data_IF_248345763040
#
_entry.id   IF_248345763040
#
_cell.length_a   1.000
_cell.length_b   1.000
_cell.length_c   1.000
_cell.angle_alpha   90.00
_cell.angle_beta   90.00
_cell.angle_gamma   90.00
#
_symmetry.space_group_name_H-M   'P 1'
#
loop_
_entity.id
_entity.type
_entity.pdbx_description
1 polymer ?
#
# COMPACT_ATOMS: atom_id res chain seq x y z
N UNK A 1 -45.16 -38.45 -10.21
CA UNK A 1 -46.70 -38.25 -9.88
C UNK A 1 -46.50 -37.03 -9.27
N UNK A 2 -46.98 -36.12 -9.65
CA UNK A 2 -48.00 -34.95 -9.09
C UNK A 2 -47.23 -34.17 -8.44
N UNK A 3 -47.64 -32.94 -8.50
CA UNK A 3 -48.28 -31.88 -9.17
C UNK A 3 -47.44 -30.36 -8.90
N UNK A 4 -47.86 -29.87 -9.86
CA UNK A 4 -48.50 -28.38 -9.53
C UNK A 4 -49.26 -27.68 -8.43
N UNK A 5 -48.74 -26.53 -8.29
CA UNK A 5 -49.76 -25.33 -8.40
C UNK A 5 -49.38 -23.73 -8.28
N UNK A 6 -49.20 -22.65 -9.02
CA UNK A 6 -49.51 -21.57 -9.41
C UNK A 6 -50.77 -21.63 -9.33
N UNK A 7 -51.62 -20.55 -8.83
CA UNK A 7 -51.43 -19.04 -9.01
C UNK A 7 -51.64 -17.88 -8.71
N UNK A 8 -51.62 -17.02 -8.74
CA UNK A 8 -52.60 -15.74 -8.96
C UNK A 8 -52.44 -14.44 -9.48
N UNK A 9 -52.21 -13.61 -10.70
CA UNK A 9 -52.20 -12.34 -11.57
C UNK A 9 -53.48 -11.58 -10.06
N UNK A 10 -53.05 -10.45 -9.72
CA UNK A 10 -54.31 -9.27 -10.04
C UNK A 10 -53.51 -8.38 -10.66
N UNK A 11 -54.14 -8.19 -11.81
CA UNK A 11 -54.79 -6.43 -12.69
C UNK A 11 -54.99 -5.45 -11.80
N UNK A 12 -54.47 -4.74 -11.72
CA UNK A 12 -55.08 -3.04 -11.45
C UNK A 12 -54.41 -1.98 -12.02
N UNK A 13 -56.07 -2.04 -12.77
CA UNK A 13 -55.45 -1.00 -13.88
C UNK A 13 -55.91 0.81 -12.86
N UNK A 14 -54.92 1.64 -13.75
CA UNK A 14 -55.13 3.12 -12.89
C UNK A 14 -55.26 3.62 -14.47
N UNK A 15 -57.12 4.52 -14.21
CA UNK A 15 -57.48 5.25 -14.51
C UNK A 15 -56.87 6.64 -15.10
N UNK A 16 -56.14 7.08 -16.05
CA UNK A 16 -56.06 8.45 -16.68
C UNK A 16 -56.79 9.42 -16.42
N UNK A 17 -57.13 10.62 -14.90
CA UNK A 17 -57.63 11.42 -15.15
C UNK A 17 -56.88 12.80 -16.18
N UNK A 18 -57.40 13.20 -17.35
CA UNK A 18 -56.68 14.18 -17.79
C UNK A 18 -56.94 15.79 -16.85
N UNK A 19 -56.19 16.19 -16.58
CA UNK A 19 -56.31 17.25 -15.65
C UNK A 19 -56.46 19.29 -17.05
N UNK A 20 -57.20 19.12 -17.06
CA UNK A 20 -57.41 20.17 -18.15
C UNK A 20 -56.90 21.41 -17.83
N UNK A 21 -56.03 21.68 -17.81
CA UNK A 21 -55.55 23.76 -17.49
C UNK A 21 -55.97 24.59 -18.34
N UNK A 22 -56.99 25.65 -17.17
CA UNK A 22 -57.31 26.67 -17.72
C UNK A 22 -56.56 27.55 -18.49
N UNK A 23 -55.70 28.13 -19.49
CA UNK A 23 -55.01 29.37 -20.15
C UNK A 23 -55.65 30.18 -20.03
N UNK A 24 -55.52 31.29 -19.15
CA UNK A 24 -56.05 32.81 -19.08
C UNK A 24 -55.75 33.53 -17.89
N UNK A 25 -54.89 33.09 -17.28
CA UNK A 25 -54.29 34.12 -16.21
C UNK A 25 -53.07 34.78 -16.21
N UNK A 26 -51.92 34.43 -16.55
CA UNK A 26 -50.61 34.60 -16.84
C UNK A 26 -50.01 35.13 -17.51
N UNK A 27 -51.13 34.71 -19.00
CA UNK A 27 -50.27 36.37 -20.17
C UNK A 27 -50.78 37.68 -19.71
N UNK A 28 -51.10 37.99 -19.10
CA UNK A 28 -51.46 39.57 -18.62
C UNK A 28 -50.79 40.12 -17.80
N UNK A 29 -49.79 39.34 -17.12
CA UNK A 29 -48.65 40.05 -16.11
C UNK A 29 -47.52 39.99 -16.50
N UNK A 30 -47.32 39.28 -17.26
CA UNK A 30 -46.11 39.04 -17.93
C UNK A 30 -45.66 40.13 -19.00
N UNK A 31 -46.68 40.89 -19.69
CA UNK A 31 -46.59 42.18 -20.56
C UNK A 31 -46.63 43.44 -19.60
N UNK A 32 -47.08 43.05 -18.37
CA UNK A 32 -46.63 44.46 -17.91
C UNK A 32 -45.17 44.80 -17.18
N UNK A 33 -44.33 43.72 -16.98
CA UNK A 33 -42.86 43.09 -16.42
C UNK A 33 -41.73 43.71 -17.40
N UNK A 34 -42.47 43.70 -18.93
CA UNK A 34 -41.24 43.49 -20.13
C UNK A 34 -41.55 45.56 -19.95
N UNK A 35 -42.21 45.89 -19.86
CA UNK A 35 -42.31 47.71 -20.12
C UNK A 35 -41.60 48.41 -18.75
N UNK A 36 -41.14 48.07 -17.77
CA UNK A 36 -40.57 48.67 -17.06
C UNK A 36 -38.65 48.51 -16.81
N UNK A 37 -38.64 47.50 -17.47
CA UNK A 37 -37.22 47.55 -17.67
C UNK A 37 -36.22 47.96 -18.54
N UNK A 38 -36.43 48.31 -19.65
CA UNK A 38 -36.08 49.68 -20.52
C UNK A 38 -35.71 51.02 -20.70
N UNK A 39 -36.26 51.74 -19.60
CA UNK A 39 -36.12 53.29 -19.46
C UNK A 39 -34.64 53.37 -17.98
N UNK A 40 -34.34 52.27 -17.78
CA UNK A 40 -32.84 52.89 -17.07
C UNK A 40 -31.46 51.59 -17.37
N UNK A 41 -31.70 52.11 -19.00
CA UNK A 41 -30.25 51.36 -19.46
C UNK A 41 -29.36 52.39 -20.32
N UNK A 42 -29.93 54.01 -19.67
CA UNK A 42 -29.01 54.79 -20.81
C UNK A 42 -28.86 56.29 -20.13
N UNK A 43 -28.23 55.83 -19.08
CA UNK A 43 -27.35 56.85 -18.30
C UNK A 43 -25.74 56.04 -17.24
N UNK A 44 -25.17 55.60 -17.95
CA UNK A 44 -23.98 55.40 -17.32
C UNK A 44 -23.37 55.11 -18.10
N UNK A 45 -22.91 55.49 -19.24
CA UNK A 45 -21.03 55.37 -20.23
C UNK A 45 -20.65 56.62 -19.65
N UNK A 46 -19.67 57.19 -19.03
CA UNK A 46 -18.53 57.34 -18.85
C UNK A 46 -18.06 57.65 -16.89
N UNK A 47 -17.42 56.66 -16.97
CA UNK A 47 -16.30 56.30 -15.94
C UNK A 47 -15.55 55.66 -15.70
N UNK A 48 -14.41 55.12 -15.91
CA UNK A 48 -13.37 54.15 -14.69
C UNK A 48 -13.28 53.39 -15.72
N UNK A 49 -11.37 53.67 -16.13
CA UNK A 49 -10.82 52.81 -16.25
C UNK A 49 -10.36 52.09 -15.03
N UNK A 50 -10.55 51.02 -14.54
CA UNK A 50 -10.56 50.36 -13.21
C UNK A 50 -10.20 48.94 -14.20
N UNK A 51 -9.13 47.90 -13.75
CA UNK A 51 -8.58 46.79 -14.15
C UNK A 51 -9.91 46.30 -13.39
N UNK A 52 -10.60 45.45 -14.23
CA UNK A 52 -10.67 44.44 -13.62
C UNK A 52 -9.77 43.16 -12.79
N UNK A 53 -9.24 43.26 -11.55
CA UNK A 53 -8.81 42.17 -10.88
C UNK A 53 -9.94 40.92 -10.79
N UNK A 54 -9.73 40.12 -11.92
CA UNK A 54 -10.16 38.72 -11.96
C UNK A 54 -9.68 38.58 -10.50
N UNK A 55 -11.44 38.37 -9.82
CA UNK A 55 -10.98 37.26 -8.86
C UNK A 55 -10.72 35.94 -8.78
N UNK A 56 -9.57 35.93 -8.22
CA UNK A 56 -8.96 34.57 -8.57
C UNK A 56 -9.71 33.65 -7.81
N UNK A 57 -10.72 32.38 -8.60
CA UNK A 57 -11.32 31.36 -8.50
C UNK A 57 -10.55 31.14 -7.48
N UNK A 58 -11.20 30.99 -5.75
CA UNK A 58 -10.14 30.17 -5.12
C UNK A 58 -10.63 28.95 -4.63
N UNK A 59 -11.31 28.33 -5.65
CA UNK A 59 -12.11 27.10 -5.70
C UNK A 59 -10.84 26.43 -5.74
N UNK A 60 -10.18 25.93 -4.22
CA UNK A 60 -8.66 25.02 -3.86
C UNK A 60 -8.71 24.00 -4.82
N UNK A 61 -8.30 23.67 -6.33
CA UNK A 61 -8.49 22.08 -6.88
C UNK A 61 -8.36 21.04 -5.77
N UNK A 62 -9.32 20.06 -5.95
CA UNK A 62 -9.47 18.89 -5.27
C UNK A 62 -8.63 17.93 -5.96
N UNK A 63 -7.47 17.79 -5.03
CA UNK A 63 -6.61 16.60 -5.52
C UNK A 63 -6.95 15.12 -5.73
N UNK A 64 -7.05 14.31 -6.81
CA UNK A 64 -7.29 13.24 -6.69
C UNK A 64 -6.21 12.20 -6.27
N UNK A 65 -6.20 11.05 -5.43
CA UNK A 65 -5.23 10.39 -5.27
C UNK A 65 -5.48 8.95 -5.29
N UNK A 66 -5.28 8.15 -5.85
CA UNK A 66 -5.19 6.68 -6.07
C UNK A 66 -4.35 6.23 -4.68
N UNK A 67 -4.20 5.03 -4.37
CA UNK A 67 -4.00 4.37 -3.24
C UNK A 67 -4.46 3.01 -3.59
N UNK A 68 -3.10 2.00 -3.83
CA UNK A 68 -3.33 0.58 -4.08
C UNK A 68 -2.10 0.14 -2.94
N UNK A 69 -2.59 -0.83 -2.32
CA UNK A 69 -2.13 -1.59 -1.47
C UNK A 69 -1.97 -3.32 -1.81
N UNK A 70 -1.41 -3.70 -1.68
CA UNK A 70 -1.14 -5.64 -2.37
C UNK A 70 -1.81 -6.18 -1.67
N UNK A 71 -2.25 -6.06 -0.51
CA UNK A 71 -2.79 -7.39 0.38
C UNK A 71 -2.76 -6.49 2.28
N UNK A 72 -3.89 -6.99 2.47
CA UNK A 72 -3.83 -6.42 3.85
C UNK A 72 -2.89 -7.20 5.19
N UNK A 73 -1.53 -6.68 5.87
CA UNK A 73 -1.24 -6.88 6.77
C UNK A 73 -0.48 -5.33 7.71
N UNK A 74 -0.46 -5.72 8.69
CA UNK A 74 0.10 -4.84 9.78
C UNK A 74 1.37 -3.75 9.10
N UNK A 75 2.52 -4.18 8.22
CA UNK A 75 3.47 -3.53 7.71
C UNK A 75 2.95 -2.41 6.60
N UNK A 76 2.22 -3.47 5.81
CA UNK A 76 1.29 -2.30 4.63
C UNK A 76 0.14 -1.36 5.16
N UNK A 77 -0.38 -1.81 6.28
CA UNK A 77 -1.46 -0.80 6.92
C UNK A 77 -0.57 0.04 7.62
N UNK A 78 -0.25 -0.10 8.08
CA UNK A 78 0.82 1.00 8.60
C UNK A 78 1.69 2.04 7.61
N UNK A 79 2.05 1.58 6.65
CA UNK A 79 2.77 2.74 5.68
C UNK A 79 1.29 3.25 5.21
N UNK A 80 0.21 2.54 4.78
CA UNK A 80 -0.61 3.47 4.21
C UNK A 80 -1.24 4.58 5.33
N UNK A 81 -1.05 4.01 6.58
CA UNK A 81 -1.79 5.64 7.50
C UNK A 81 -0.37 6.09 7.28
N UNK A 82 0.38 5.63 7.43
CA UNK A 82 1.81 6.85 7.65
C UNK A 82 1.54 8.06 6.30
N UNK A 83 1.09 7.43 4.99
CA UNK A 83 1.21 8.17 3.93
C UNK A 83 0.11 9.14 3.88
N UNK A 84 -0.79 8.47 4.18
CA UNK A 84 -2.02 9.61 4.34
C UNK A 84 -1.72 11.12 5.61
N UNK A 85 -0.92 10.32 6.54
CA UNK A 85 -0.24 11.38 7.60
C UNK A 85 0.97 11.99 6.81
N UNK A 86 1.59 11.57 5.84
CA UNK A 86 2.86 12.66 5.37
C UNK A 86 2.16 13.92 4.64
N UNK A 87 0.96 12.93 4.02
CA UNK A 87 0.29 14.11 3.02
C UNK A 87 -0.48 15.13 3.62
N UNK A 88 -0.92 14.73 5.07
CA UNK A 88 -1.73 15.82 5.59
C UNK A 88 -0.73 16.71 6.39
N UNK A 89 0.73 16.08 6.35
CA UNK A 89 1.74 17.13 7.05
C UNK A 89 2.28 18.32 5.98
N UNK A 90 1.97 18.15 4.61
CA UNK A 90 2.07 18.49 3.61
C UNK A 90 1.25 19.77 3.10
N UNK A 91 0.03 19.58 3.95
CA UNK A 91 -0.99 20.27 3.91
C UNK A 91 -2.45 19.80 2.54
N UNK A 92 -1.88 17.95 2.46
CA UNK A 92 -3.06 17.95 1.61
C UNK A 92 -3.78 16.86 2.59
N UNK A 93 -4.67 17.30 3.26
CA UNK A 93 -6.00 16.70 4.15
C UNK A 93 -7.17 15.96 3.34
N UNK A 94 -7.73 15.10 3.61
CA UNK A 94 -8.83 14.49 3.49
C UNK A 94 -9.84 14.80 3.24
N UNK A 95 -10.58 15.42 3.00
CA UNK A 95 -12.25 15.77 2.62
C UNK A 95 -12.11 17.70 2.87
N UNK A 96 -10.57 18.13 2.57
CA UNK A 96 -9.92 19.44 2.23
C UNK A 96 -9.94 19.89 1.10
N UNK A 97 -8.87 19.13 0.85
CA UNK A 97 -8.38 19.48 -0.90
C UNK A 97 -7.72 18.22 -1.28
N UNK A 98 -8.19 16.85 -0.73
CA UNK A 98 -7.75 15.78 -1.30
C UNK A 98 -8.67 14.82 -1.12
N UNK A 99 -8.76 13.80 -2.39
CA UNK A 99 -9.82 12.22 -2.45
C UNK A 99 -8.96 11.23 -2.52
N UNK A 100 -9.08 10.24 -1.71
CA UNK A 100 -8.40 9.17 -1.91
C UNK A 100 -9.09 8.04 -2.72
N UNK A 101 -9.24 7.61 -3.66
CA UNK A 101 -9.28 6.51 -4.34
C UNK A 101 -8.69 5.16 -3.37
N UNK A 102 -9.02 4.25 -2.65
CA UNK A 102 -8.30 2.98 -1.69
C UNK A 102 -9.00 1.84 -2.40
N UNK A 103 -7.52 1.35 -2.31
CA UNK A 103 -8.07 0.09 -3.24
C UNK A 103 -7.38 -1.07 -2.53
N UNK A 104 -7.89 -2.54 -2.17
CA UNK A 104 -6.82 -3.72 -1.85
C UNK A 104 -7.24 -4.66 -3.14
N UNK A 105 -5.65 -5.48 -3.38
CA UNK A 105 -5.67 -6.08 -4.63
C UNK A 105 -5.85 -7.55 -4.35
N UNK A 106 -5.70 -7.64 -2.65
CA UNK A 106 -6.26 -8.84 -2.22
C UNK A 106 -5.06 -9.68 -2.95
N UNK A 107 -3.45 -9.60 -2.75
CA UNK A 107 -1.87 -10.21 -3.81
C UNK A 107 -2.81 -10.90 -5.09
N UNK A 108 -4.07 -10.69 -5.73
CA UNK A 108 -4.37 -10.80 -6.33
C UNK A 108 -4.09 -9.63 -8.17
N UNK A 109 -3.04 -10.58 -9.09
CA UNK A 109 -2.61 -9.68 -10.09
C UNK A 109 -3.84 -9.19 -10.67
N UNK A 110 -4.85 -9.82 -11.00
CA UNK A 110 -5.93 -9.62 -11.57
C UNK A 110 -6.43 -8.31 -11.47
N UNK A 111 -6.66 -8.38 -10.04
CA UNK A 111 -6.69 -6.98 -9.11
C UNK A 111 -6.33 -6.07 -9.33
N UNK A 112 -5.24 -6.11 -9.63
CA UNK A 112 -4.01 -5.15 -9.49
C UNK A 112 -4.11 -4.19 -10.78
N UNK A 113 -4.47 -5.50 -12.12
CA UNK A 113 -4.63 -4.88 -13.61
C UNK A 113 -5.62 -3.94 -13.50
N UNK A 114 -6.91 -4.80 -12.82
CA UNK A 114 -8.33 -3.73 -13.15
C UNK A 114 -7.92 -2.22 -12.33
N UNK A 115 -7.64 -2.62 -10.94
CA UNK A 115 -7.10 -0.64 -10.24
C UNK A 115 -6.55 -0.20 -10.81
N UNK A 116 -5.38 -0.29 -11.10
CA UNK A 116 -4.38 0.42 -12.41
C UNK A 116 -5.50 0.52 -13.82
N UNK A 117 -6.08 -0.12 -14.39
CA UNK A 117 -6.85 0.36 -15.37
C UNK A 117 -8.14 1.57 -14.94
N UNK A 118 -8.31 1.14 -13.51
CA UNK A 118 -9.54 2.68 -13.07
C UNK A 118 -8.54 3.75 -12.50
N UNK A 119 -7.09 4.01 -12.17
CA UNK A 119 -6.58 4.98 -11.35
C UNK A 119 -6.39 5.60 -13.17
N UNK A 120 -5.57 5.24 -14.45
CA UNK A 120 -5.44 5.49 -15.37
C UNK A 120 -6.62 5.89 -16.24
N UNK A 121 -8.24 5.74 -16.12
CA UNK A 121 -9.04 5.81 -16.85
C UNK A 121 -10.00 7.39 -15.78
N UNK A 122 -9.40 7.35 -14.56
CA UNK A 122 -9.87 8.54 -13.58
C UNK A 122 -9.19 9.62 -13.69
N UNK A 123 -8.14 9.55 -14.64
CA UNK A 123 -7.20 10.21 -14.43
C UNK A 123 -6.77 10.99 -12.98
N UNK A 124 -6.19 10.29 -11.56
CA UNK A 124 -5.77 10.43 -10.97
C UNK A 124 -4.65 11.31 -11.12
N UNK A 125 -4.68 12.26 -10.14
CA UNK A 125 -3.24 13.12 -10.44
C UNK A 125 -2.13 12.56 -9.46
N UNK A 126 -1.91 11.83 -8.51
CA UNK A 126 -0.89 10.61 -8.14
C UNK A 126 -1.45 9.41 -7.69
N UNK A 127 -0.42 8.03 -7.90
CA UNK A 127 -1.05 7.08 -7.47
C UNK A 127 0.45 6.56 -6.09
N UNK A 128 -0.12 6.46 -5.26
CA UNK A 128 0.34 5.85 -4.08
C UNK A 128 0.30 4.38 -4.39
N UNK A 129 1.60 3.34 -4.80
CA UNK A 129 1.57 2.02 -4.82
C UNK A 129 2.53 1.49 -3.70
N UNK A 130 1.58 0.34 -2.95
CA UNK A 130 2.19 -0.21 -1.54
C UNK A 130 2.94 -1.38 -1.87
N UNK A 131 3.78 -1.81 -1.92
CA UNK A 131 4.48 -3.03 -2.14
C UNK A 131 5.06 -3.32 -3.83
N UNK A 132 5.97 -4.07 -3.92
CA UNK A 132 6.54 -4.21 -4.68
C UNK A 132 5.71 -4.56 -6.09
N UNK A 133 4.86 -5.49 -5.85
CA UNK A 133 3.92 -6.10 -7.25
C UNK A 133 3.21 -4.68 -7.61
N UNK A 134 2.46 -4.28 -6.59
CA UNK A 134 1.62 -3.34 -6.97
C UNK A 134 2.46 -1.92 -7.28
N UNK A 135 3.47 -1.26 -7.52
CA UNK A 135 4.23 -0.39 -8.01
C UNK A 135 4.79 -0.99 -9.14
N UNK A 136 5.19 -2.10 -9.39
CA UNK A 136 5.60 -2.82 -10.45
C UNK A 136 3.71 -2.67 -11.50
N UNK A 137 2.72 -2.91 -10.73
CA UNK A 137 1.55 -3.02 -12.05
C UNK A 137 0.81 -1.08 -12.49
N UNK A 138 1.50 -0.76 -11.43
CA UNK A 138 0.90 1.03 -11.56
C UNK A 138 2.03 1.43 -12.84
N UNK A 139 3.70 1.09 -12.43
CA UNK A 139 4.50 1.75 -13.25
C UNK A 139 4.64 1.23 -15.15
N UNK A 140 3.74 -0.19 -15.14
CA UNK A 140 3.60 -0.76 -16.36
C UNK A 140 1.73 0.08 -17.35
N UNK A 141 1.05 0.65 -16.37
CA UNK A 141 0.05 0.73 -16.67
C UNK A 141 0.35 2.14 -17.08
N UNK A 142 0.62 3.11 -16.73
CA UNK A 142 1.53 4.86 -17.11
C UNK A 142 2.32 4.88 -16.95
N UNK A 143 2.71 6.00 -17.56
CA UNK A 143 4.34 6.85 -17.53
C UNK A 143 4.26 8.07 -17.24
N UNK A 144 3.03 8.42 -17.48
CA UNK A 144 2.48 10.11 -17.08
C UNK A 144 1.72 10.14 -15.53
N UNK A 145 1.18 9.55 -15.03
CA UNK A 145 0.51 9.83 -13.66
C UNK A 145 2.05 10.01 -12.67
N UNK A 146 2.32 10.82 -12.11
CA UNK A 146 3.45 10.23 -11.15
C UNK A 146 2.84 9.06 -9.46
N UNK A 147 3.89 8.17 -9.57
CA UNK A 147 4.00 7.17 -9.01
C UNK A 147 4.72 6.90 -7.62
N UNK A 148 4.20 7.75 -6.57
CA UNK A 148 5.10 7.07 -5.50
C UNK A 148 4.81 6.18 -4.21
N UNK A 149 5.97 5.41 -4.47
CA UNK A 149 5.92 3.99 -3.97
C UNK A 149 6.46 3.51 -2.67
N UNK A 150 5.89 3.04 -1.80
CA UNK A 150 6.40 2.39 -0.19
C UNK A 150 6.44 0.98 -0.10
N UNK A 151 6.93 0.61 0.74
CA UNK A 151 6.92 -0.89 1.29
C UNK A 151 7.72 -1.69 -0.32
N UNK A 152 8.99 -0.92 -0.84
CA UNK A 152 9.66 -1.37 -1.96
C UNK A 152 10.85 -1.91 -1.80
N UNK A 153 11.30 -3.28 -1.84
CA UNK A 153 12.58 -3.57 -1.32
C UNK A 153 13.57 -2.57 -2.16
N UNK A 154 13.90 -3.16 -3.40
CA UNK A 154 14.70 -2.79 -4.25
C UNK A 154 14.19 -1.86 -5.84
N UNK A 155 14.45 -0.71 -5.93
CA UNK A 155 13.94 -0.31 -6.93
C UNK A 155 14.40 -0.68 -8.24
N UNK A 156 15.63 -0.94 -8.50
CA UNK A 156 16.52 -1.39 -9.36
C UNK A 156 16.18 -2.65 -10.24
N UNK A 157 16.21 -3.42 -8.87
CA UNK A 157 15.92 -5.03 -9.12
C UNK A 157 14.43 -5.45 -9.56
N UNK A 158 13.62 -4.66 -9.01
CA UNK A 158 12.34 -4.83 -9.64
C UNK A 158 12.14 -4.04 -10.59
N UNK A 159 12.92 -2.79 -11.46
CA UNK A 159 12.82 -2.04 -12.92
C UNK A 159 11.80 -1.21 -12.76
N UNK A 160 11.64 -0.33 -11.80
CA UNK A 160 10.82 0.64 -11.40
C UNK A 160 11.62 2.02 -11.59
N UNK A 161 13.15 2.01 -11.70
CA UNK A 161 13.42 2.85 -12.05
C UNK A 161 15.18 2.73 -12.68
N UNK A 162 15.68 3.64 -13.30
CA UNK A 162 16.95 3.53 -13.58
C UNK A 162 18.08 3.56 -12.45
N UNK A 163 18.05 4.31 -11.93
CA UNK A 163 18.53 4.34 -10.91
C UNK A 163 18.15 4.75 -9.33
N UNK A 164 18.73 4.46 -7.78
CA UNK A 164 18.14 4.83 -6.84
C UNK A 164 18.25 6.45 -6.62
N UNK A 165 19.34 7.16 -7.30
CA UNK A 165 20.01 8.42 -6.83
C UNK A 165 18.84 9.13 -7.81
N UNK A 166 18.62 8.50 -9.32
CA UNK A 166 18.18 9.58 -10.55
C UNK A 166 16.92 8.05 -11.08
N UNK A 167 15.62 8.56 -10.49
CA UNK A 167 14.71 7.60 -11.15
C UNK A 167 14.32 7.99 -12.37
N UNK A 168 14.68 8.89 -13.14
CA UNK A 168 14.18 9.36 -14.62
C UNK A 168 13.13 8.95 -15.23
N UNK A 169 12.19 8.16 -14.05
CA UNK A 169 10.90 7.93 -15.15
C UNK A 169 9.63 8.57 -14.31
N UNK A 170 8.60 7.94 -14.18
CA UNK A 170 7.08 8.64 -13.40
C UNK A 170 7.45 8.00 -12.37
N UNK A 171 8.27 7.55 -11.42
CA UNK A 171 8.14 6.29 -10.14
C UNK A 171 9.74 6.86 -9.08
N UNK A 172 9.12 7.06 -8.36
CA UNK A 172 9.92 7.39 -7.04
C UNK A 172 9.14 7.11 -5.50
N UNK A 173 10.16 7.29 -4.55
CA UNK A 173 9.52 6.71 -2.92
C UNK A 173 10.39 5.99 -2.43
N UNK A 174 10.05 5.14 -1.09
CA UNK A 174 10.88 5.22 -0.15
C UNK A 174 11.45 3.23 -0.11
N UNK A 175 12.29 3.32 -0.10
CA UNK A 175 12.71 1.90 0.48
C UNK A 175 12.77 1.07 1.66
N UNK A 176 11.92 0.19 2.13
CA UNK A 176 11.87 -1.77 2.93
C UNK A 176 13.29 -2.09 3.27
N UNK A 177 14.69 -1.98 2.43
CA UNK A 177 15.44 -3.03 2.29
C UNK A 177 15.78 -2.89 3.49
N UNK A 178 15.16 -4.18 4.05
CA UNK A 178 16.36 -4.64 5.58
C UNK A 178 17.28 -5.16 5.56
N UNK A 179 18.17 -5.10 6.80
CA UNK A 179 19.79 -5.49 6.58
C UNK A 179 19.73 -7.35 6.91
N UNK A 180 19.69 -7.71 5.94
CA UNK A 180 19.47 -9.46 5.79
C UNK A 180 20.41 -9.37 6.26
N UNK A 181 21.77 -9.44 6.42
CA UNK A 181 23.25 -9.76 6.84
C UNK A 181 22.92 -9.91 8.80
N UNK A 182 22.64 -8.91 9.30
CA UNK A 182 22.39 -8.19 10.64
C UNK A 182 21.25 -9.34 11.07
N UNK A 183 19.74 -9.32 9.94
CA UNK A 183 18.74 -10.57 10.40
C UNK A 183 19.49 -11.92 10.88
N UNK A 184 20.34 -12.34 9.42
CA UNK A 184 21.06 -13.60 9.62
C UNK A 184 22.01 -13.94 10.82
N UNK A 185 22.58 -12.64 11.29
CA UNK A 185 23.65 -12.94 12.89
C UNK A 185 22.74 -13.10 13.51
N UNK A 186 21.13 -12.39 13.56
CA UNK A 186 20.43 -12.45 14.93
C UNK A 186 19.65 -13.36 14.89
N UNK A 187 19.24 -14.61 13.97
CA UNK A 187 18.99 -15.88 13.49
C UNK A 187 19.76 -17.04 14.30
N UNK A 188 20.98 -16.56 14.09
CA UNK A 188 22.88 -17.45 14.38
C UNK A 188 22.48 -17.45 15.69
N UNK A 189 22.67 -15.88 16.58
CA UNK A 189 22.38 -15.69 17.64
C UNK A 189 21.40 -16.61 18.94
N UNK A 190 20.37 -16.37 18.44
CA UNK A 190 18.71 -17.14 18.94
C UNK A 190 19.14 -18.88 18.65
N UNK A 191 19.73 -19.28 17.54
CA UNK A 191 19.80 -20.85 17.99
C UNK A 191 21.71 -21.07 17.28
N UNK A 192 22.33 -21.02 18.32
CA UNK A 192 23.81 -21.40 18.09
C UNK A 192 23.61 -22.53 17.99
N UNK A 193 24.88 -22.70 16.79
CA UNK A 193 25.10 -23.74 15.99
C UNK A 193 24.42 -24.30 15.10
N UNK A 194 23.43 -23.33 14.50
CA UNK A 194 22.14 -23.89 13.34
C UNK A 194 23.53 -24.50 12.15
N UNK A 195 23.29 -25.36 11.36
CA UNK A 195 24.14 -25.58 9.89
C UNK A 195 23.05 -25.21 8.79
N UNK A 196 21.98 -25.55 9.00
CA UNK A 196 20.78 -25.37 7.85
C UNK A 196 20.13 -24.82 8.42
N UNK A 197 19.36 -23.38 7.61
CA UNK A 197 18.53 -22.50 7.59
C UNK A 197 17.48 -22.61 6.49
N UNK A 198 16.20 -22.60 6.93
CA UNK A 198 14.72 -22.94 5.57
C UNK A 198 14.83 -21.42 5.76
N UNK A 199 14.58 -21.04 3.89
CA UNK A 199 14.06 -20.01 3.93
C UNK A 199 12.88 -20.44 2.70
N UNK A 200 11.35 -19.67 3.60
CA UNK A 200 10.27 -19.32 2.94
C UNK A 200 9.75 -18.11 2.63
N UNK A 201 9.35 -18.09 0.91
CA UNK A 201 8.99 -17.46 0.02
C UNK A 201 7.75 -16.91 -1.29
N UNK A 202 7.30 -16.50 -1.32
CA UNK A 202 7.07 -16.23 -2.60
C UNK A 202 7.52 -16.03 -3.82
N UNK A 203 7.32 -16.95 -4.83
CA UNK A 203 7.96 -17.21 -6.23
C UNK A 203 7.51 -15.96 -7.33
N UNK A 204 6.83 -15.44 -6.95
CA UNK A 204 5.81 -14.51 -7.74
C UNK A 204 6.77 -12.80 -7.27
N UNK A 205 7.24 -13.23 -6.16
CA UNK A 205 7.72 -11.44 -5.57
C UNK A 205 9.15 -11.12 -5.76
N UNK A 206 10.11 -10.33 -6.38
CA UNK A 206 11.24 -9.94 -7.00
C UNK A 206 11.70 -9.34 -5.78
N UNK A 207 11.24 -8.86 -4.67
CA UNK A 207 11.66 -8.25 -3.68
C UNK A 207 11.83 -9.42 -2.57
N UNK A 208 11.07 -10.70 -2.31
CA UNK A 208 11.35 -11.68 -1.77
C UNK A 208 12.20 -12.80 -2.33
N UNK A 209 12.73 -12.87 -3.29
CA UNK A 209 13.54 -13.83 -4.24
C UNK A 209 14.84 -12.97 -3.83
N UNK A 210 14.91 -11.39 -4.13
CA UNK A 210 16.16 -10.62 -3.96
C UNK A 210 16.56 -11.16 -2.33
N UNK A 211 15.67 -11.13 -1.39
CA UNK A 211 16.49 -11.18 0.02
C UNK A 211 16.14 -12.46 0.45
N UNK A 212 15.99 -13.81 -0.57
CA UNK A 212 16.86 -15.24 -0.50
C UNK A 212 17.88 -15.16 -0.90
N UNK A 213 18.06 -14.59 -2.02
CA UNK A 213 19.64 -14.49 -2.77
C UNK A 213 20.46 -13.93 -1.75
N UNK A 214 19.92 -12.91 -1.17
CA UNK A 214 21.22 -12.15 -0.21
C UNK A 214 21.55 -12.44 0.88
N UNK A 215 20.64 -13.66 1.41
CA UNK A 215 20.47 -14.62 2.43
C UNK A 215 21.75 -15.70 2.16
N UNK A 216 21.29 -16.33 1.27
CA UNK A 216 22.24 -17.93 0.32
C UNK A 216 24.06 -16.94 0.48
N UNK A 217 23.60 -15.94 -0.33
CA UNK A 217 25.05 -15.19 -0.40
C UNK A 217 25.97 -14.96 0.99
N UNK A 218 25.28 -14.76 2.16
CA UNK A 218 25.31 -13.90 3.98
C UNK A 218 25.61 -15.41 4.74
N UNK A 219 24.85 -16.62 4.24
CA UNK A 219 25.19 -17.61 4.79
C UNK A 219 26.16 -18.84 4.42
N UNK A 220 26.60 -18.74 3.48
CA UNK A 220 27.96 -18.74 2.52
C UNK A 220 29.24 -18.80 3.31
N UNK A 221 29.19 -17.53 3.38
CA UNK A 221 29.94 -16.34 4.19
C UNK A 221 30.51 -17.06 5.45
N UNK A 222 29.28 -17.85 6.40
CA UNK A 222 29.23 -18.08 7.34
C UNK A 222 29.39 -19.51 7.96
N UNK A 223 29.24 -20.81 6.39
CA UNK A 223 29.43 -21.75 6.43
C UNK A 223 27.90 -22.52 6.72
N UNK A 224 27.06 -21.77 6.66
CA UNK A 224 26.03 -22.49 6.76
C UNK A 224 24.86 -22.32 5.41
N UNK A 225 24.12 -23.80 5.21
CA UNK A 225 23.44 -24.24 4.20
C UNK A 225 21.84 -23.07 3.78
N UNK A 226 21.40 -23.07 3.21
CA UNK A 226 20.02 -22.84 2.80
C UNK A 226 19.55 -23.25 2.13
N UNK A 227 18.05 -24.30 2.67
CA UNK A 227 17.21 -24.68 2.15
C UNK A 227 15.88 -23.94 1.81
N UNK A 228 15.62 -24.12 0.02
CA UNK A 228 14.43 -23.03 0.23
C UNK A 228 13.27 -23.47 -0.13
N UNK A 229 12.12 -23.25 0.09
CA UNK A 229 10.70 -23.56 -0.04
C UNK A 229 10.28 -22.31 -0.86
N UNK A 230 8.93 -22.75 -1.54
CA UNK A 230 8.83 -21.54 -2.15
C UNK A 230 6.97 -21.67 -2.27
N UNK A 231 6.21 -20.55 -2.25
CA UNK A 231 4.29 -20.53 -2.23
C UNK A 231 4.56 -20.03 -3.68
N UNK A 232 2.93 -20.13 -4.26
CA UNK A 232 2.17 -19.30 -5.09
C UNK A 232 1.27 -18.29 -4.34
N UNK A 233 0.74 -18.54 -3.82
CA UNK A 233 -0.48 -18.30 -2.97
C UNK A 233 -0.37 -18.80 -1.24
N UNK A 234 -1.60 -18.31 -0.31
CA UNK A 234 -1.34 -18.22 1.05
C UNK A 234 -1.86 -19.91 1.41
N UNK A 235 -2.62 -20.54 0.38
CA UNK A 235 -2.69 -22.06 0.52
C UNK A 235 -1.59 -22.76 0.48
N UNK A 236 -0.27 -22.39 -0.11
CA UNK A 236 1.01 -23.43 -0.42
C UNK A 236 1.45 -23.01 1.06
N UNK A 237 1.81 -22.33 1.90
CA UNK A 237 2.56 -21.96 3.23
C UNK A 237 2.68 -23.52 3.80
N UNK A 238 1.31 -24.10 4.37
CA UNK A 238 1.30 -25.34 5.26
C UNK A 238 2.03 -26.04 4.93
N UNK A 239 2.24 -26.34 3.33
CA UNK A 239 2.86 -27.70 2.83
C UNK A 239 4.28 -27.17 2.83
N UNK A 240 4.50 -26.40 1.95
CA UNK A 240 5.78 -25.24 2.03
C UNK A 240 6.53 -25.34 3.64
N UNK A 241 6.31 -25.21 4.65
CA UNK A 241 6.79 -24.95 5.71
C UNK A 241 6.86 -26.66 6.28
N UNK A 242 5.98 -27.30 6.03
CA UNK A 242 6.22 -28.73 6.29
C UNK A 242 7.29 -29.29 5.94
N UNK A 243 7.88 -28.75 4.73
CA UNK A 243 8.99 -30.06 3.71
C UNK A 243 10.23 -29.38 4.26
N UNK A 244 10.03 -28.48 5.24
CA UNK A 244 10.80 -27.31 6.05
C UNK A 244 11.29 -28.56 7.16
N UNK A 245 10.27 -28.97 7.51
CA UNK A 245 10.40 -29.76 8.96
C UNK A 245 11.43 -31.04 9.19
N UNK A 246 12.30 -30.90 10.13
CA UNK A 246 12.81 -31.89 10.84
C UNK A 246 14.68 -31.91 9.38
N UNK A 247 14.50 -31.07 8.55
CA UNK A 247 16.02 -30.35 7.51
C UNK A 247 16.53 -29.56 8.17
N UNK A 248 16.09 -28.24 8.75
CA UNK A 248 16.23 -27.53 8.69
C UNK A 248 16.13 -26.92 10.71
N UNK A 249 17.36 -26.12 11.02
CA UNK A 249 17.58 -25.81 12.36
C UNK A 249 16.87 -24.63 12.73
N UNK A 250 16.51 -23.68 11.52
CA UNK A 250 16.08 -22.70 11.90
C UNK A 250 14.92 -21.94 10.65
N UNK A 251 14.02 -20.74 10.50
CA UNK A 251 13.80 -20.34 9.31
C UNK A 251 13.81 -18.60 9.06
N UNK A 252 13.84 -18.15 8.04
CA UNK A 252 14.13 -17.22 7.72
C UNK A 252 12.92 -16.85 6.80
N UNK A 253 11.98 -15.86 7.09
CA UNK A 253 10.94 -15.31 6.16
C UNK A 253 11.52 -14.07 5.53
N UNK A 254 11.59 -13.51 4.40
CA UNK A 254 11.80 -12.75 3.92
C UNK A 254 10.80 -11.32 3.99
N UNK A 255 10.64 -9.94 3.69
CA UNK A 255 9.80 -9.14 3.50
C UNK A 255 9.12 -9.52 2.36
N UNK A 256 7.70 -10.50 2.85
CA UNK A 256 7.06 -11.18 1.35
C UNK A 256 5.62 -11.17 2.28
N UNK A 257 4.96 -10.64 0.83
CA UNK A 257 3.28 -9.67 1.18
C UNK A 257 2.76 -11.21 2.09
N UNK A 258 2.77 -12.11 0.93
CA UNK A 258 1.95 -13.25 0.74
C UNK A 258 2.67 -14.14 2.11
N UNK A 259 3.55 -14.13 2.56
CA UNK A 259 3.74 -14.84 4.18
C UNK A 259 3.81 -14.34 4.93
N UNK A 260 3.53 -12.70 5.00
CA UNK A 260 3.04 -11.48 6.19
C UNK A 260 1.44 -11.99 6.05
N UNK A 261 0.61 -11.92 5.16
CA UNK A 261 -0.51 -11.78 5.36
C UNK A 261 -1.01 -13.36 5.85
N UNK A 262 -0.73 -14.30 6.11
CA UNK A 262 -1.13 -15.35 6.64
C UNK A 262 0.18 -16.01 7.62
N UNK A 263 0.76 -15.29 7.94
CA UNK A 263 2.20 -15.74 9.31
C UNK A 263 1.57 -16.76 9.81
N UNK A 264 0.18 -16.74 10.74
CA UNK A 264 -0.20 -18.05 11.66
C UNK A 264 -0.19 -18.95 10.70
N UNK A 265 -0.46 -19.32 9.62
CA UNK A 265 -0.45 -20.77 8.99
C UNK A 265 1.00 -21.27 8.94
N UNK A 266 1.79 -20.44 9.21
CA UNK A 266 3.53 -20.72 9.03
C UNK A 266 3.36 -21.23 10.25
N UNK A 267 3.42 -20.01 11.88
CA UNK A 267 3.60 -20.54 12.63
C UNK A 267 2.66 -21.97 13.34
N UNK A 268 1.38 -22.65 12.83
CA UNK A 268 1.18 -23.72 12.97
C UNK A 268 1.93 -24.88 12.61
N UNK A 269 2.59 -24.80 11.77
CA UNK A 269 3.70 -25.45 11.28
C UNK A 269 5.33 -25.90 11.93
N UNK A 270 5.56 -24.55 12.29
CA UNK A 270 7.29 -24.09 13.36
C UNK A 270 6.99 -24.29 14.21
N UNK A 271 6.08 -23.71 15.08
CA UNK A 271 5.78 -23.80 16.30
C UNK A 271 5.87 -25.32 17.26
N UNK A 272 4.84 -25.91 16.69
CA UNK A 272 5.16 -27.49 17.19
C UNK A 272 6.69 -27.85 16.76
N UNK A 273 6.96 -27.89 15.45
CA UNK A 273 8.55 -28.43 15.30
C UNK A 273 9.58 -27.84 15.95
N UNK A 274 8.95 -26.92 17.39
CA UNK A 274 10.54 -25.85 17.64
C UNK A 274 11.36 -25.09 16.60
N UNK A 275 10.91 -24.90 15.39
CA UNK A 275 11.59 -24.13 14.76
C UNK A 275 11.72 -22.69 14.77
N UNK A 276 12.44 -22.02 15.34
CA UNK A 276 12.91 -20.63 15.76
C UNK A 276 12.50 -19.67 14.06
N UNK A 277 11.78 -19.18 13.93
CA UNK A 277 11.50 -17.77 12.95
C UNK A 277 12.26 -16.45 13.19
N UNK A 278 12.92 -16.30 11.96
CA UNK A 278 13.16 -14.97 12.12
C UNK A 278 12.65 -14.55 10.98
N UNK A 279 12.22 -12.92 10.77
CA UNK A 279 11.69 -12.34 9.67
C UNK A 279 12.14 -10.84 8.97
N UNK A 280 11.77 -10.88 8.14
CA UNK A 280 11.60 -9.49 7.20
C UNK A 280 11.10 -7.96 7.77
N UNK A 281 9.74 -8.46 8.76
CA UNK A 281 9.13 -7.00 9.21
C UNK A 281 8.38 -7.63 10.78
N UNK A 282 8.35 -6.68 11.08
CA UNK A 282 7.89 -6.53 12.68
C UNK A 282 6.30 -7.48 12.59
N UNK A 283 5.52 -7.11 11.94
CA UNK A 283 3.95 -7.90 11.73
C UNK A 283 4.41 -9.07 11.93
N UNK A 284 4.88 -9.76 11.10
CA UNK A 284 5.57 -11.36 11.08
C UNK A 284 5.98 -11.94 12.65
N UNK A 285 6.42 -11.01 13.21
CA UNK A 285 7.29 -11.39 13.91
C UNK A 285 5.90 -11.79 15.34
N UNK A 286 5.14 -10.59 15.15
CA UNK A 286 3.52 -10.72 16.44
C UNK A 286 2.83 -11.48 15.87
N UNK A 287 2.51 -11.75 14.97
CA UNK A 287 1.51 -13.22 14.11
C UNK A 287 2.31 -14.73 13.81
N UNK A 288 3.52 -14.97 14.88
CA UNK A 288 4.11 -16.31 15.26
C UNK A 288 6.05 -16.33 14.38
N UNK A 289 6.35 -15.04 14.18
CA UNK A 289 7.67 -15.10 14.32
C UNK A 289 8.44 -15.01 16.09
N UNK A 290 9.83 -15.13 15.99
CA UNK A 290 10.36 -14.83 17.14
C UNK A 290 11.18 -13.67 17.61
N UNK A 291 11.78 -13.21 16.11
CA UNK A 291 12.20 -11.94 16.48
C UNK A 291 12.49 -11.45 15.23
N UNK A 292 13.09 -9.95 14.90
CA UNK A 292 13.54 -9.45 13.78
C UNK A 292 14.29 -7.89 14.03
N UNK A 293 15.01 -7.40 12.94
CA UNK A 293 15.92 -6.41 13.07
C UNK A 293 14.97 -5.60 11.77
N UNK A 294 13.93 -4.63 12.14
CA UNK A 294 13.23 -3.76 10.29
C UNK A 294 13.08 -2.67 11.14
N UNK A 295 12.95 -1.97 10.16
CA UNK A 295 12.29 -0.96 9.89
C UNK A 295 11.28 -0.35 10.41
N UNK A 296 10.50 0.73 11.15
CA UNK A 296 9.60 1.42 11.08
C UNK A 296 8.34 1.93 9.77
N UNK A 297 7.39 1.19 9.36
CA UNK A 297 6.90 1.03 7.90
C UNK A 297 5.31 2.42 8.39
N UNK A 298 4.96 2.89 9.38
CA UNK A 298 5.02 4.22 9.38
C UNK A 298 5.53 5.01 9.45
N UNK A 299 6.71 5.40 10.23
CA UNK A 299 7.38 6.31 9.63
C UNK A 299 8.05 5.85 7.99
N UNK A 300 8.14 4.98 7.18
CA UNK A 300 8.34 4.85 6.15
C UNK A 300 7.35 5.40 4.91
N UNK A 301 6.05 4.84 5.78
CA UNK A 301 4.93 5.44 5.05
C UNK A 301 4.76 7.42 5.14
N UNK A 302 4.94 7.42 5.97
CA UNK A 302 5.05 9.11 6.57
C UNK A 302 5.89 9.62 5.76
N UNK A 303 6.98 9.63 5.44
CA UNK A 303 8.08 10.06 4.52
C UNK A 303 7.88 9.88 3.08
N UNK A 304 7.37 8.74 2.89
CA UNK A 304 6.07 8.88 1.10
C UNK A 304 5.26 9.72 0.47
N UNK A 305 4.34 9.84 2.23
CA UNK A 305 3.51 10.97 1.66
C UNK A 305 4.26 12.36 1.57
N UNK A 306 4.82 12.57 2.35
CA UNK A 306 5.92 13.58 2.12
C UNK A 306 6.27 14.23 1.01
N UNK A 307 6.79 12.90 0.60
CA UNK A 307 7.34 12.91 -0.91
C UNK A 307 6.36 13.61 -2.14
N UNK A 308 5.42 12.20 -1.60
CA UNK A 308 4.37 13.15 -2.47
C UNK A 308 3.51 14.13 -2.92
N UNK A 309 3.62 14.92 -1.35
CA UNK A 309 3.00 16.52 -1.08
C UNK A 309 4.06 17.25 -1.85
N UNK A 310 5.25 16.61 -1.87
CA UNK A 310 6.28 17.59 -2.67
C UNK A 310 5.90 17.79 -4.13
N UNK A 311 5.88 16.59 -4.28
CA UNK A 311 5.56 16.67 -5.98
C UNK A 311 3.99 17.08 -6.05
N UNK A 312 3.24 16.66 -5.70
CA UNK A 312 1.80 17.53 -5.45
C UNK A 312 1.83 18.99 -5.91
N UNK A 313 2.51 19.58 -4.96
CA UNK A 313 2.90 21.01 -4.94
C UNK A 313 3.99 21.37 -5.95
N UNK A 314 4.19 20.87 -6.92
CA UNK A 314 5.48 21.35 -8.27
C UNK A 314 6.64 21.89 -7.37
N UNK A 315 7.24 21.11 -6.26
CA UNK A 315 8.68 21.79 -5.57
C UNK A 315 9.55 20.88 -6.23
N UNK A 316 9.46 19.61 -6.59
CA UNK A 316 9.92 18.20 -7.36
C UNK A 316 8.90 17.30 -8.02
N UNK A 317 9.99 16.58 -9.00
CA UNK A 317 9.42 15.77 -9.81
C UNK A 317 9.94 14.19 -9.52
N UNK A 318 8.96 13.07 -9.96
CA UNK A 318 9.07 11.84 -9.26
C UNK A 318 10.38 11.56 -10.39
N UNK A 319 11.34 12.04 -12.07
CA UNK A 319 12.40 12.03 -12.55
C UNK A 319 13.49 12.13 -11.53
N UNK A 320 13.32 13.03 -10.94
CA UNK A 320 14.50 13.71 -9.79
C UNK A 320 14.72 13.88 -8.43
N UNK A 321 13.50 13.21 -8.09
CA UNK A 321 13.80 12.86 -6.50
C UNK A 321 14.57 11.55 -5.97
N UNK A 322 15.34 11.06 -5.27
CA UNK A 322 15.90 9.85 -5.26
C UNK A 322 15.18 9.24 -4.32
N UNK A 323 14.99 7.98 -4.76
CA UNK A 323 14.67 6.89 -3.48
C UNK A 323 15.22 7.19 -2.53
N UNK A 324 14.24 7.22 -1.52
CA UNK A 324 14.31 7.15 0.31
C UNK A 324 14.53 5.62 0.75
N UNK A 325 15.96 5.78 2.27
CA UNK A 325 15.63 4.70 2.88
C UNK A 325 15.75 5.55 4.13
N UNK A 326 15.03 4.42 5.14
CA UNK A 326 15.52 4.27 6.04
C UNK A 326 16.69 4.14 7.27
N UNK A 327 17.09 4.85 8.13
CA UNK A 327 18.39 4.05 8.31
C UNK A 327 18.53 4.08 9.87
N UNK A 328 17.58 3.42 10.49
CA UNK A 328 17.26 3.03 11.62
C UNK A 328 16.09 1.75 12.06
N UNK A 329 16.98 0.97 12.47
CA UNK A 329 16.36 -0.40 12.46
C UNK A 329 16.15 -0.75 14.17
N UNK A 330 15.12 -1.69 14.26
CA UNK A 330 14.57 -1.55 15.62
C UNK A 330 14.55 -3.17 15.68
N UNK A 331 15.27 -3.59 16.90
CA UNK A 331 14.85 -4.85 17.49
C UNK A 331 13.65 -5.25 18.10
N UNK A 332 12.63 -5.87 16.89
CA UNK A 332 11.79 -6.67 18.02
C UNK A 332 11.24 -8.30 18.09
N UNK A 333 11.15 -8.40 19.06
CA UNK A 333 11.39 -9.74 19.85
C UNK A 333 9.42 -10.35 20.09
N UNK A 334 9.13 -11.19 20.36
CA UNK A 334 8.04 -12.34 20.51
C UNK A 334 8.42 -13.33 21.98
N UNK A 335 8.78 -12.65 22.38
CA UNK A 335 9.40 -13.44 24.07
C UNK A 335 8.15 -14.81 23.93
N UNK A 336 6.81 -14.90 24.13
CA UNK A 336 6.11 -15.49 24.18
C UNK A 336 6.16 -16.93 23.16
N UNK A 337 6.24 -16.11 22.17
CA UNK A 337 6.50 -17.62 21.15
C UNK A 337 8.11 -18.11 21.16
N UNK A 338 9.00 -17.41 21.47
CA UNK A 338 10.46 -18.08 22.09
C UNK A 338 9.99 -18.90 23.21
N UNK A 339 9.39 -18.17 24.51
CA UNK A 339 8.87 -19.49 25.21
C UNK A 339 8.45 -20.94 24.95
N UNK A 340 7.50 -20.64 24.28
CA UNK A 340 6.97 -21.67 23.26
C UNK A 340 7.27 -22.81 22.37
N UNK A 341 8.66 -22.46 22.05
CA UNK A 341 9.35 -23.01 21.07
C UNK A 341 10.66 -23.55 21.84
N UNK A 342 10.79 -22.78 22.67
CA UNK A 342 12.13 -23.50 23.86
C UNK A 342 13.29 -22.76 23.67
N UNK A 343 13.03 -21.70 22.85
CA UNK A 343 14.67 -20.55 22.67
C UNK A 343 14.43 -19.52 23.89
N UNK A 344 15.73 -19.26 24.16
CA UNK A 344 16.45 -18.86 25.33
C UNK A 344 17.20 -17.42 24.55
N UNK A 345 16.16 -16.45 24.42
CA UNK A 345 16.97 -15.01 24.04
C UNK A 345 17.95 -14.54 24.63
N UNK A 346 18.96 -14.29 24.19
CA UNK A 346 20.09 -13.74 25.00
C UNK A 346 19.70 -12.10 25.52
N UNK A 347 20.09 -11.63 26.65
CA UNK A 347 20.04 -10.90 27.39
C UNK A 347 20.25 -9.56 26.75
N UNK A 348 21.15 -9.36 25.86
CA UNK A 348 21.57 -7.61 25.15
C UNK A 348 20.88 -7.99 23.70
N UNK A 349 19.88 -9.01 23.22
CA UNK A 349 18.52 -8.75 22.57
C UNK A 349 17.33 -8.40 23.31
N UNK A 350 17.64 -8.34 24.66
CA UNK A 350 16.36 -7.54 25.24
C UNK A 350 16.40 -6.64 25.43
N UNK A 351 17.72 -6.46 26.13
CA UNK A 351 18.01 -4.96 26.23
C UNK A 351 17.81 -3.82 25.05
N UNK A 352 18.06 -4.60 23.81
CA UNK A 352 17.88 -4.25 22.51
C UNK A 352 16.92 -3.73 21.97
N UNK A 353 15.33 -4.41 22.59
CA UNK A 353 14.53 -4.55 21.47
C UNK A 353 13.84 -3.87 23.09
N UNK A 354 14.14 -3.72 24.33
CA UNK A 354 13.35 -2.86 24.78
C UNK A 354 14.19 -0.98 24.70
N UNK A 355 15.07 -0.96 24.04
CA UNK A 355 15.94 0.50 24.00
C UNK A 355 15.22 0.96 22.47
N UNK A 356 14.47 -0.31 22.15
CA UNK A 356 13.56 0.10 20.60
C UNK A 356 12.08 0.64 20.70
N UNK A 357 11.68 0.80 21.53
CA UNK A 357 10.53 1.24 22.12
C UNK A 357 10.18 2.80 22.20
#
# INVERSE_FOLDING_TARGET
MIELFYPYMCSSRIKSDTVEWKDGYYEQKMRALAAGIALTLSLGLLAGCGGEKKAADNSKKIVNVGIVQLVEHDALDAANKGFIAGMAAKGFKENENVKYDRQNAQADQSNLQNIAQRFVSNKVDLICAIATPAAQTMANATKDIPIVATAVTDYEAAKLVASNSEPKGNVTGTSDMNPIKEQLELLLKLVPGAKTIGTIYCSSEVNSQLQAELLKKYAAEKGVQVEEATVSNVNDIQQAAQSLVGKVDAVYVPTDNVLASAMPTLAQVTEPAKLAVVCGEGGMVMAGGVATLAIDYYQLGEQTGEMAGDILSGKTKPQTMPIQLQKSFKVIINKENAEKIGIKIPEDLLKAAESSK
#
